data_IF_785417993048
#
_entry.id   IF_785417993048
#
_cell.length_a   1.000
_cell.length_b   1.000
_cell.length_c   1.000
_cell.angle_alpha   90.00
_cell.angle_beta   90.00
_cell.angle_gamma   90.00
#
_symmetry.space_group_name_H-M   'P 1'
#
loop_
_entity.id
_entity.type
_entity.pdbx_description
1 polymer ?
#
# COMPACT_ATOMS: atom_id res chain seq x y z
N UNK A 1 -11.54 10.82 -16.33
CA UNK A 1 -10.52 10.58 -16.02
C UNK A 1 -10.04 10.76 -14.73
N UNK A 2 -9.10 10.28 -14.28
CA UNK A 2 -8.68 10.17 -13.16
C UNK A 2 -7.91 11.93 -13.06
N UNK A 3 -8.32 12.24 -12.08
CA UNK A 3 -6.85 13.14 -11.48
C UNK A 3 -5.77 12.94 -11.35
N UNK A 4 -5.03 13.88 -11.98
CA UNK A 4 -3.50 13.62 -11.64
C UNK A 4 -3.20 13.71 -10.04
N UNK A 5 -2.74 12.38 -9.82
CA UNK A 5 -2.31 12.66 -8.40
C UNK A 5 -0.67 13.73 -7.98
N UNK A 6 -1.15 14.17 -7.02
CA UNK A 6 -0.55 15.26 -6.19
C UNK A 6 0.88 14.00 -5.49
N UNK A 7 1.60 14.50 -5.33
CA UNK A 7 2.99 13.77 -4.34
C UNK A 7 2.05 13.30 -3.14
N UNK A 8 1.58 14.65 -2.62
CA UNK A 8 1.18 14.81 -1.39
C UNK A 8 -0.75 14.32 -0.94
N UNK A 9 -0.93 13.90 -2.06
CA UNK A 9 -2.21 13.47 -2.27
C UNK A 9 -1.94 11.41 -1.79
N UNK A 10 -0.98 11.10 -2.56
CA UNK A 10 -0.81 9.52 -2.32
C UNK A 10 -1.59 9.19 -1.14
N UNK A 11 -0.90 9.02 -0.34
CA UNK A 11 -1.36 8.78 1.08
C UNK A 11 -2.55 8.65 1.73
N UNK A 12 -3.58 10.17 1.94
CA UNK A 12 -4.98 10.15 2.18
C UNK A 12 -5.51 9.24 1.06
N UNK A 13 -5.33 9.10 -0.44
CA UNK A 13 -5.77 8.33 -1.78
C UNK A 13 -6.20 6.59 -1.11
N UNK A 14 -4.63 6.31 -0.31
CA UNK A 14 -4.32 5.01 0.27
C UNK A 14 -5.89 4.44 1.39
N UNK A 15 -5.81 5.25 2.36
CA UNK A 15 -6.66 5.57 3.33
C UNK A 15 -7.97 5.38 2.49
N UNK A 16 -8.32 6.35 2.11
CA UNK A 16 -9.81 6.53 1.16
C UNK A 16 -9.93 5.43 0.63
N UNK A 17 -8.77 5.08 -0.05
CA UNK A 17 -9.34 3.92 -0.89
C UNK A 17 -9.64 2.41 -0.20
N UNK A 18 -9.31 2.26 0.75
CA UNK A 18 -9.64 1.01 1.45
C UNK A 18 -10.86 1.04 2.47
N UNK A 19 -10.86 2.41 3.23
CA UNK A 19 -12.09 2.57 4.31
C UNK A 19 -13.42 2.48 3.07
N UNK A 20 -13.08 3.23 1.38
CA UNK A 20 -14.54 3.16 0.98
C UNK A 20 -14.59 1.57 -0.15
N UNK A 21 -13.79 0.90 -0.07
CA UNK A 21 -13.74 -0.36 -0.63
C UNK A 21 -13.43 -0.28 -1.74
N UNK A 22 -12.53 0.63 -1.97
CA UNK A 22 -12.71 1.31 -3.82
C UNK A 22 -11.25 0.53 -4.62
N UNK A 23 -11.60 -0.69 -4.97
CA UNK A 23 -10.06 -1.25 -5.74
C UNK A 23 -10.01 -0.82 -6.27
N UNK A 24 -10.34 -0.11 -7.95
CA UNK A 24 -10.18 0.90 -8.59
C UNK A 24 -9.13 1.99 -8.23
N UNK A 25 -9.31 2.53 -7.50
CA UNK A 25 -8.90 3.55 -6.69
C UNK A 25 -7.41 3.44 -6.49
N UNK A 26 -7.44 2.08 -5.71
CA UNK A 26 -6.38 1.94 -5.16
C UNK A 26 -5.38 1.39 -6.08
N UNK A 27 -5.77 0.91 -6.87
CA UNK A 27 -4.87 0.17 -8.15
C UNK A 27 -4.08 1.11 -9.03
N UNK A 28 -5.14 2.23 -9.14
CA UNK A 28 -5.25 3.65 -10.14
C UNK A 28 -3.78 4.52 -9.41
N UNK A 29 -3.06 3.85 -8.40
CA UNK A 29 -1.93 4.54 -7.55
C UNK A 29 -0.59 3.87 -8.08
N UNK A 30 -0.89 3.00 -8.76
CA UNK A 30 0.40 2.51 -9.32
C UNK A 30 0.40 2.20 -10.69
N UNK A 31 1.92 2.42 -11.02
CA UNK A 31 2.37 2.40 -12.46
C UNK A 31 2.12 0.74 -12.84
N UNK A 32 2.14 1.04 -13.85
CA UNK A 32 1.96 -0.61 -15.13
C UNK A 32 3.20 -1.63 -14.38
N UNK A 33 3.73 -1.55 -14.40
CA UNK A 33 4.78 -1.88 -14.22
C UNK A 33 5.67 -1.87 -12.40
N UNK A 34 4.61 -1.40 -11.57
CA UNK A 34 5.35 -1.44 -10.68
C UNK A 34 5.10 -2.73 -9.42
N UNK A 35 6.07 -2.81 -8.52
CA UNK A 35 6.39 -3.73 -7.80
C UNK A 35 5.96 -3.55 -5.88
N UNK A 36 5.52 -4.49 -5.85
CA UNK A 36 4.82 -4.78 -4.21
C UNK A 36 5.49 -5.75 -3.68
N UNK A 37 6.07 -5.49 -2.14
CA UNK A 37 6.88 -6.44 -1.28
C UNK A 37 5.42 -7.27 -0.20
N UNK A 38 5.68 -8.52 -0.46
CA UNK A 38 4.29 -8.75 0.65
C UNK A 38 5.23 -8.75 1.81
N UNK A 39 4.02 -9.66 2.99
CA UNK A 39 4.09 -9.84 4.21
C UNK A 39 5.39 -10.56 4.52
N UNK A 40 5.59 -11.99 3.78
CA UNK A 40 6.53 -13.06 3.57
C UNK A 40 7.93 -12.66 2.89
N UNK A 41 8.09 -11.46 2.35
CA UNK A 41 9.05 -10.99 2.00
C UNK A 41 9.10 -11.16 0.41
N UNK A 42 7.70 -11.66 -0.29
CA UNK A 42 7.71 -11.97 -2.02
C UNK A 42 7.53 -10.70 -2.15
N UNK A 43 8.27 -10.76 -4.06
CA UNK A 43 7.69 -9.71 -4.79
C UNK A 43 7.05 -9.96 -5.65
N UNK A 44 5.89 -9.25 -5.90
CA UNK A 44 4.80 -9.27 -7.03
C UNK A 44 4.93 -7.94 -7.63
N UNK A 45 4.62 -8.26 -9.13
CA UNK A 45 4.75 -7.11 -9.86
C UNK A 45 3.51 -7.12 -11.12
N UNK A 46 3.19 -6.20 -11.36
CA UNK A 46 2.12 -5.67 -12.05
C UNK A 46 0.82 -5.26 -11.70
N UNK A 47 0.06 -4.41 -12.34
CA UNK A 47 -1.33 -4.27 -11.75
C UNK A 47 -2.42 -5.45 -11.25
N UNK A 48 -2.14 -6.60 -12.38
CA UNK A 48 -3.03 -7.86 -11.97
C UNK A 48 -2.71 -8.55 -10.15
N UNK A 49 -1.12 -8.41 -10.40
CA UNK A 49 -0.90 -9.55 -8.81
C UNK A 49 -1.13 -8.13 -7.70
N UNK A 50 -1.39 -6.63 -7.73
CA UNK A 50 -1.33 -5.78 -6.80
C UNK A 50 -2.58 -5.99 -6.93
N UNK A 51 -3.58 -6.04 -7.56
CA UNK A 51 -5.26 -6.09 -7.12
C UNK A 51 -5.36 -6.91 -6.50
N UNK A 52 -4.86 -8.17 -6.90
CA UNK A 52 -4.90 -9.49 -5.82
C UNK A 52 -5.04 -9.07 -4.55
N UNK A 53 -3.64 -8.63 -3.86
CA UNK A 53 -3.42 -7.99 -2.99
C UNK A 53 -4.44 -7.14 -2.11
N UNK A 54 -4.83 -6.16 -2.57
CA UNK A 54 -5.43 -5.22 -2.36
C UNK A 54 -6.92 -5.93 -1.79
N UNK A 55 -7.48 -6.72 -3.03
CA UNK A 55 -8.87 -7.33 -3.18
C UNK A 55 -8.72 -8.34 -1.83
N UNK A 56 -7.67 -9.04 -1.57
CA UNK A 56 -7.57 -9.87 -0.30
C UNK A 56 -7.79 -9.04 1.16
N UNK A 57 -6.89 -7.63 0.73
CA UNK A 57 -7.17 -7.32 2.73
C UNK A 57 -8.77 -6.32 2.35
N UNK A 58 -9.47 -5.66 1.30
CA UNK A 58 -10.22 -5.47 1.33
C UNK A 58 -11.52 -6.44 1.99
N UNK A 59 -11.74 -7.74 1.65
CA UNK A 59 -12.51 -8.93 1.77
C UNK A 59 -12.18 -8.78 3.28
N UNK A 60 -11.68 -8.28 3.81
CA UNK A 60 -11.25 -8.66 5.17
C UNK A 60 -12.68 -7.24 6.26
N UNK A 61 -12.49 -6.29 5.54
CA UNK A 61 -13.82 -5.50 6.20
C UNK A 61 -12.85 -5.11 7.26
N UNK A 62 -11.69 -4.58 7.28
CA UNK A 62 -11.31 -3.31 8.18
C UNK A 62 -11.31 -2.08 8.01
N UNK A 63 -10.62 -1.42 8.49
CA UNK A 63 -10.80 0.18 8.80
C UNK A 63 -9.20 0.22 9.17
N UNK A 64 -8.95 1.00 7.62
CA UNK A 64 -7.28 1.80 7.07
C UNK A 64 -7.30 3.24 8.58
N UNK A 65 -5.89 3.12 9.17
CA UNK A 65 -5.65 4.56 9.27
C UNK A 65 -4.39 4.96 8.61
N UNK A 66 -3.92 6.07 7.66
CA UNK A 66 -2.52 6.25 7.35
C UNK A 66 -2.34 7.39 7.93
N UNK A 67 -1.03 7.15 8.43
CA UNK A 67 -0.33 8.66 8.87
C UNK A 67 1.21 9.08 7.68
N UNK A 68 1.03 10.34 6.96
CA UNK A 68 2.29 10.73 6.20
C UNK A 68 3.44 10.55 7.19
N UNK A 69 4.43 10.10 6.74
CA UNK A 69 6.15 10.84 7.55
C UNK A 69 6.52 11.39 6.85
N UNK A 70 6.78 11.24 5.51
CA UNK A 70 7.34 12.06 4.65
C UNK A 70 7.00 11.72 3.28
N UNK A 71 7.21 12.33 2.19
CA UNK A 71 7.30 12.86 0.66
C UNK A 71 8.73 13.50 -0.05
N UNK A 72 9.59 12.80 -0.18
CA UNK A 72 10.45 13.77 -0.76
C UNK A 72 10.88 13.30 -2.18
N UNK A 73 10.47 14.29 -3.48
CA UNK A 73 10.55 14.26 -4.42
C UNK A 73 12.00 15.08 -5.04
N UNK A 74 12.72 14.20 -5.86
CA UNK A 74 14.11 14.40 -6.71
C UNK A 74 14.15 14.30 -7.91
N UNK A 75 13.49 15.47 -8.85
CA UNK A 75 13.36 15.39 -10.12
C UNK A 75 12.19 14.41 -10.12
N UNK A 76 11.83 13.32 -11.37
CA UNK A 76 10.56 12.48 -11.75
C UNK A 76 10.44 11.48 -10.66
N UNK A 77 11.28 11.54 -9.67
CA UNK A 77 11.21 10.46 -8.58
C UNK A 77 10.87 10.59 -7.06
N UNK A 78 10.41 10.36 -6.80
CA UNK A 78 10.26 10.38 -4.98
C UNK A 78 9.88 9.35 -4.31
N UNK A 79 10.83 9.82 -2.69
CA UNK A 79 10.64 8.62 -2.19
C UNK A 79 9.58 8.91 -0.65
N UNK A 80 8.34 8.09 -0.21
CA UNK A 80 7.48 7.97 0.62
C UNK A 80 7.42 6.83 2.02
N UNK A 81 7.26 7.35 2.41
CA UNK A 81 6.46 6.71 3.62
C UNK A 81 5.85 6.94 4.34
N UNK A 82 4.67 6.11 5.16
CA UNK A 82 3.41 6.41 5.55
C UNK A 82 3.49 5.21 7.16
N UNK A 83 2.91 5.64 8.08
CA UNK A 83 3.07 4.69 9.04
C UNK A 83 0.77 4.19 8.81
N UNK A 84 0.62 2.66 8.71
CA UNK A 84 -1.00 2.52 8.55
C UNK A 84 -0.87 1.72 9.72
N UNK A 85 -2.26 1.73 10.04
CA UNK A 85 -2.59 0.95 11.10
C UNK A 85 -4.14 0.21 10.49
N UNK A 86 -4.21 -1.34 10.45
CA UNK A 86 -5.57 -1.46 10.30
C UNK A 86 -6.07 -2.64 11.33
N UNK A 87 -7.37 -2.20 11.32
CA UNK A 87 -8.63 -2.22 12.37
C UNK A 87 -9.25 -3.72 11.64
N UNK A 88 -9.50 -4.62 12.77
CA UNK A 88 -10.37 -5.99 11.88
C UNK A 88 -11.05 -6.53 13.33
N UNK A 89 -11.96 -6.63 13.40
CA UNK A 89 -12.33 -7.28 14.59
C UNK A 89 -11.83 -7.25 16.49
N UNK A 90 -11.58 -5.81 16.23
CA UNK A 90 -10.88 -6.08 17.50
C UNK A 90 -9.60 -5.98 17.64
N UNK A 91 -8.75 -6.56 16.12
CA UNK A 91 -7.61 -6.93 16.08
C UNK A 91 -6.68 -5.63 15.10
N UNK A 92 -5.31 -5.31 15.64
CA UNK A 92 -4.70 -4.63 15.29
C UNK A 92 -3.63 -4.43 14.37
N UNK A 93 -2.87 -4.24 13.68
CA UNK A 93 -2.16 -4.60 12.40
C UNK A 93 -1.34 -2.97 12.36
N UNK A 94 0.20 -2.87 12.00
CA UNK A 94 0.63 -1.09 12.10
C UNK A 94 1.72 -1.88 11.64
N UNK A 95 2.43 -1.08 10.46
CA UNK A 95 3.60 -1.24 9.74
C UNK A 95 4.17 0.77 9.42
N UNK A 96 5.25 0.30 9.57
CA UNK A 96 5.92 1.99 8.43
C UNK A 96 6.04 1.38 6.97
N UNK A 97 5.80 2.02 5.85
CA UNK A 97 6.15 1.88 4.50
C UNK A 97 7.43 2.54 4.33
N UNK A 98 7.80 1.89 2.90
CA UNK A 98 9.10 2.86 2.32
C UNK A 98 8.66 2.62 0.86
N UNK A 99 8.51 3.56 0.19
CA UNK A 99 7.35 3.84 -1.27
C UNK A 99 8.70 4.43 -2.23
N UNK A 100 8.74 4.12 -3.45
CA UNK A 100 8.86 4.96 -4.71
C UNK A 100 8.02 5.24 -5.79
N UNK A 101 7.59 6.67 -5.80
CA UNK A 101 6.74 7.07 -7.09
C UNK A 101 7.69 7.42 -8.35
N UNK A 102 7.10 7.60 -9.17
CA UNK A 102 8.10 8.29 -10.47
C UNK A 102 6.65 8.94 -10.90
N UNK A 103 6.96 10.06 -11.57
CA UNK A 103 6.62 11.23 -11.81
C UNK A 103 6.15 11.22 -13.48
N UNK A 104 4.48 10.35 -13.78
CA UNK A 104 3.93 10.53 -14.92
C UNK A 104 3.27 10.94 -15.55
N UNK A 105 2.47 11.39 -16.69
CA UNK A 105 1.69 12.59 -17.33
C UNK A 105 0.86 12.40 -16.21
N UNK A 106 -0.06 11.47 -15.82
CA UNK A 106 -1.19 11.10 -15.28
C UNK A 106 -0.93 11.77 -13.68
N UNK A 107 0.26 12.07 -13.00
CA UNK A 107 0.79 12.46 -11.82
C UNK A 107 1.51 11.69 -11.40
N UNK A 108 1.93 11.60 -10.16
CA UNK A 108 2.54 10.86 -9.50
C UNK A 108 2.32 9.11 -9.13
N UNK A 109 2.89 8.16 -9.60
CA UNK A 109 2.32 6.39 -9.08
C UNK A 109 3.11 5.84 -8.40
N UNK A 110 2.65 5.20 -7.86
CA UNK A 110 4.01 3.93 -7.34
C UNK A 110 4.48 3.59 -8.04
N UNK A 111 5.94 2.78 -7.91
CA UNK A 111 6.52 2.09 -8.93
C UNK A 111 7.08 0.85 -8.01
N UNK A 112 6.96 0.95 -6.47
CA UNK A 112 7.90 0.29 -5.46
C UNK A 112 6.67 0.50 -4.64
N UNK A 113 6.44 -0.82 -3.92
CA UNK A 113 5.12 -0.64 -2.53
C UNK A 113 5.87 -1.47 -1.56
N UNK A 114 6.86 -0.78 -0.41
CA UNK A 114 7.04 -2.27 0.91
C UNK A 114 5.99 -1.41 1.98
N UNK A 115 4.85 -2.46 1.75
CA UNK A 115 4.04 -2.00 2.89
C UNK A 115 4.77 -2.27 4.09
N UNK A 116 5.73 -3.14 4.43
CA UNK A 116 6.07 -3.48 5.64
C UNK A 116 7.45 -3.66 6.35
N UNK A 117 7.80 -1.94 5.74
CA UNK A 117 9.39 -1.80 5.38
C UNK A 117 9.97 -1.99 6.91
N UNK A 118 9.27 -1.33 8.15
CA UNK A 118 9.71 -1.13 9.19
C UNK A 118 9.71 -1.67 10.47
N UNK A 119 8.89 -3.61 9.83
CA UNK A 119 9.24 -4.34 10.43
C UNK A 119 10.09 -5.59 10.40
N UNK A 120 10.17 -5.89 11.87
CA UNK A 120 11.44 -6.89 11.68
C UNK A 120 10.86 -8.24 11.24
N UNK A 121 11.67 -9.22 10.55
CA UNK A 121 11.04 -10.36 10.09
C UNK A 121 10.11 -11.08 10.67
N UNK A 122 10.31 -11.27 12.33
CA UNK A 122 9.68 -12.03 13.48
C UNK A 122 8.04 -11.15 13.17
N UNK A 123 7.97 -10.04 13.06
CA UNK A 123 7.27 -9.11 13.18
C UNK A 123 6.12 -9.47 11.57
N UNK A 124 6.99 -9.48 10.76
CA UNK A 124 6.07 -9.93 9.40
C UNK A 124 5.49 -11.25 9.16
N UNK A 125 6.60 -12.14 10.11
CA UNK A 125 5.92 -13.88 10.04
C UNK A 125 4.35 -13.49 11.22
N UNK A 126 4.90 -12.84 12.19
CA UNK A 126 3.26 -12.39 13.13
C UNK A 126 2.09 -11.77 11.85
N UNK A 127 2.28 -11.13 11.20
CA UNK A 127 1.44 -10.00 10.73
C UNK A 127 0.95 -11.32 9.44
N UNK A 128 1.79 -11.99 9.01
CA UNK A 128 1.23 -13.38 7.47
C UNK A 128 0.25 -14.00 8.39
N UNK A 129 0.71 -14.43 9.43
CA UNK A 129 -0.07 -15.26 10.64
C UNK A 129 -1.40 -14.83 10.72
N UNK A 130 -1.52 -13.13 11.36
CA UNK A 130 -2.82 -12.69 11.71
C UNK A 130 -3.61 -12.57 10.59
N UNK A 131 -3.07 -11.94 9.02
CA UNK A 131 -3.76 -12.10 7.98
C UNK A 131 -4.09 -13.23 7.34
N UNK A 132 -4.24 -14.50 8.28
CA UNK A 132 -4.57 -15.67 8.32
C UNK A 132 -4.34 -16.31 7.01
N UNK A 133 -4.12 -16.17 6.87
CA UNK A 133 -4.02 -17.05 6.09
C UNK A 133 -4.32 -18.16 6.54
N UNK A 134 -4.56 -18.89 6.61
CA UNK A 134 -4.92 -19.49 7.16
C UNK A 134 -5.62 -19.79 6.49
N UNK A 135 -5.75 -20.37 6.28
CA UNK A 135 -6.04 -20.40 5.80
C UNK A 135 -5.75 -21.15 4.99
N UNK A 136 -5.77 -21.25 5.02
CA UNK A 136 -5.64 -22.51 4.46
C UNK A 136 -5.25 -22.76 4.38
#
# INVERSE_FOLDING_TARGET
>A
MRPGTELAAIHPAVEAGVNNQDIDGLVALYAEDASMVLADGTIVTGLSAIREQWSGLLAMNGHMTVRSRYAIATGDLAVLSNEWTFEVDGERMSSVTAEVARRQPEGWLYVVDHPFAGSEPEELAAIAASMGTTDT
#
